data_IF_026150520776
#
_entry.id   IF_026150520776
#
_cell.length_a   1.000
_cell.length_b   1.000
_cell.length_c   1.000
_cell.angle_alpha   90.00
_cell.angle_beta   90.00
_cell.angle_gamma   90.00
#
_symmetry.space_group_name_H-M   'P 1'
#
loop_
_entity.id
_entity.type
_entity.pdbx_description
1 polymer ?
#
# COMPACT_ATOMS: atom_id res chain seq x y z
N UNK A 1 14.01 18.34 -32.05
CA UNK A 1 14.98 17.14 -30.94
C UNK A 1 13.68 16.85 -29.58
N UNK A 2 12.45 16.25 -29.98
CA UNK A 2 11.02 16.19 -29.97
C UNK A 2 11.32 14.45 -29.40
N UNK A 3 12.00 13.89 -29.83
CA UNK A 3 11.74 12.06 -30.12
C UNK A 3 11.58 10.79 -28.45
N UNK A 4 11.63 12.04 -27.62
CA UNK A 4 12.28 11.13 -26.53
C UNK A 4 11.02 11.06 -25.23
N UNK A 5 10.20 12.09 -25.30
CA UNK A 5 8.79 11.90 -24.84
C UNK A 5 7.96 10.68 -24.72
N UNK A 6 7.73 10.51 -25.63
CA UNK A 6 6.39 9.32 -26.84
C UNK A 6 6.87 8.05 -25.86
N UNK A 7 8.53 7.57 -26.00
CA UNK A 7 8.41 6.38 -25.71
C UNK A 7 8.40 5.99 -23.91
N UNK A 8 8.87 7.29 -23.27
CA UNK A 8 8.59 7.47 -22.00
C UNK A 8 7.95 7.31 -21.49
N UNK A 9 6.45 7.82 -22.08
CA UNK A 9 5.04 7.92 -21.42
C UNK A 9 4.35 6.81 -22.06
N UNK A 10 4.49 6.32 -23.30
CA UNK A 10 3.79 4.40 -23.11
C UNK A 10 4.76 4.19 -22.16
N UNK A 11 6.17 3.29 -21.91
CA UNK A 11 6.58 2.72 -20.87
C UNK A 11 6.13 2.67 -19.43
N UNK A 12 5.58 4.07 -18.96
CA UNK A 12 4.89 4.25 -17.91
C UNK A 12 3.62 3.98 -17.96
N UNK A 13 2.75 3.96 -19.45
CA UNK A 13 1.50 3.37 -19.20
C UNK A 13 1.41 1.93 -19.14
N UNK A 14 2.11 1.51 -20.22
CA UNK A 14 2.34 -0.28 -19.65
C UNK A 14 2.39 -0.68 -18.72
N UNK A 15 3.64 0.18 -17.76
CA UNK A 15 4.12 -0.31 -16.48
C UNK A 15 3.01 -0.45 -15.46
N UNK A 16 2.22 1.05 -15.27
CA UNK A 16 0.97 1.26 -14.55
C UNK A 16 -0.28 -0.04 -15.01
N UNK A 17 -0.62 -0.09 -16.37
CA UNK A 17 -1.26 -1.34 -16.70
C UNK A 17 -0.82 -2.85 -16.52
N UNK A 18 0.06 -3.06 -15.98
CA UNK A 18 0.90 -4.28 -15.55
C UNK A 18 0.47 -4.35 -14.02
N UNK A 19 1.11 -2.88 -13.70
CA UNK A 19 0.42 -3.12 -12.21
C UNK A 19 -0.93 -3.24 -12.07
N UNK A 20 -1.93 -2.63 -12.37
CA UNK A 20 -3.42 -2.08 -12.16
C UNK A 20 -3.52 -3.96 -12.21
N UNK A 21 -3.31 -4.80 -13.35
CA UNK A 21 -3.47 -6.25 -13.81
C UNK A 21 -3.07 -7.50 -12.85
N UNK A 22 -1.69 -6.73 -12.01
CA UNK A 22 -1.11 -7.79 -11.21
C UNK A 22 -2.10 -7.73 -9.93
N UNK A 23 -2.41 -6.59 -9.15
CA UNK A 23 -3.65 -6.02 -8.44
C UNK A 23 -4.66 -7.02 -8.54
N UNK A 24 -5.04 -6.81 -9.39
CA UNK A 24 -6.60 -7.40 -9.99
C UNK A 24 -6.36 -8.95 -9.45
N UNK A 25 -5.15 -9.35 -10.25
CA UNK A 25 -5.14 -10.73 -10.25
C UNK A 25 -5.18 -10.91 -9.00
N UNK A 26 -4.20 -10.36 -7.77
CA UNK A 26 -3.83 -10.96 -6.68
C UNK A 26 -5.44 -10.68 -5.94
N UNK A 27 -6.38 -9.79 -6.22
CA UNK A 27 -7.38 -9.90 -5.70
C UNK A 27 -8.53 -11.11 -5.70
N UNK A 28 -8.47 -11.08 -7.17
CA UNK A 28 -8.87 -12.40 -7.69
C UNK A 28 -8.61 -13.54 -6.82
N UNK A 29 -7.41 -13.86 -6.88
CA UNK A 29 -6.85 -15.16 -6.12
C UNK A 29 -7.19 -14.89 -4.97
N UNK A 30 -7.47 -14.15 -3.90
CA UNK A 30 -7.73 -13.58 -2.14
C UNK A 30 -8.96 -13.45 -2.37
N UNK A 31 -9.77 -13.82 -3.13
CA UNK A 31 -11.37 -13.88 -2.96
C UNK A 31 -11.81 -15.14 -3.50
N UNK A 32 -11.10 -15.98 -4.05
CA UNK A 32 -11.05 -17.43 -4.47
C UNK A 32 -11.88 -17.49 -5.86
N UNK A 33 -11.85 -16.25 -6.16
CA UNK A 33 -11.78 -16.26 -8.21
C UNK A 33 -10.87 -16.80 -8.71
N UNK A 34 -10.91 -17.06 -10.15
CA UNK A 34 -10.31 -17.50 -10.86
C UNK A 34 -8.99 -16.50 -11.05
N UNK A 35 -7.77 -16.55 -11.17
CA UNK A 35 -6.64 -15.86 -11.74
C UNK A 35 -6.78 -16.05 -13.21
N UNK A 36 -6.85 -14.74 -13.71
CA UNK A 36 -6.41 -14.51 -15.42
C UNK A 36 -5.76 -15.19 -15.40
N UNK A 37 -5.15 -15.86 -16.86
CA UNK A 37 -4.34 -16.80 -17.26
C UNK A 37 -3.06 -16.03 -17.97
N UNK A 38 -1.67 -16.25 -17.33
CA UNK A 38 -0.57 -15.53 -17.03
C UNK A 38 0.15 -14.75 -15.81
N UNK A 39 -0.71 -14.50 -14.90
CA UNK A 39 -0.65 -14.20 -13.86
C UNK A 39 0.06 -15.30 -12.49
N UNK A 40 -0.13 -16.05 -12.51
CA UNK A 40 0.13 -17.37 -12.15
C UNK A 40 1.82 -16.92 -11.30
N UNK A 41 2.82 -16.49 -12.27
CA UNK A 41 3.93 -16.32 -11.72
C UNK A 41 4.08 -14.74 -10.96
N UNK A 42 3.05 -14.40 -11.10
CA UNK A 42 2.96 -12.82 -9.48
C UNK A 42 1.96 -13.36 -8.28
N UNK A 43 1.23 -13.99 -8.50
CA UNK A 43 0.17 -14.76 -7.38
C UNK A 43 0.87 -15.58 -6.60
N UNK A 44 1.41 -16.77 -7.29
CA UNK A 44 1.33 -17.50 -6.27
C UNK A 44 2.84 -17.27 -5.15
N UNK A 45 3.78 -16.35 -5.81
CA UNK A 45 4.93 -16.49 -5.18
C UNK A 45 4.55 -15.58 -3.72
N UNK A 46 3.19 -14.37 -4.11
CA UNK A 46 2.86 -13.65 -3.03
C UNK A 46 2.13 -14.75 -1.61
N UNK A 47 1.05 -15.50 -2.42
CA UNK A 47 0.73 -16.70 -1.41
C UNK A 47 1.91 -17.08 -0.74
N UNK A 48 2.92 -17.69 -1.12
CA UNK A 48 3.89 -18.78 -0.60
C UNK A 48 4.23 -17.67 0.31
N UNK A 49 4.36 -16.30 0.09
CA UNK A 49 5.11 -15.60 1.00
C UNK A 49 4.26 -15.23 2.10
N UNK A 50 2.98 -14.38 1.90
CA UNK A 50 1.95 -14.49 2.92
C UNK A 50 1.69 -15.64 3.95
N UNK A 51 1.68 -16.75 3.19
CA UNK A 51 2.00 -18.44 4.08
C UNK A 51 3.44 -18.37 5.03
N UNK A 52 4.63 -17.74 4.61
CA UNK A 52 5.77 -18.12 5.24
C UNK A 52 5.78 -17.01 6.57
N UNK A 53 5.39 -15.63 6.00
CA UNK A 53 5.14 -15.05 7.17
C UNK A 53 4.64 -15.21 8.25
N UNK A 54 3.30 -15.81 7.95
CA UNK A 54 2.41 -16.32 8.68
C UNK A 54 1.18 -14.97 8.93
N UNK A 55 1.55 -14.51 7.70
CA UNK A 55 0.50 -13.71 7.96
C UNK A 55 -1.25 -13.86 7.26
N UNK A 56 -2.18 -13.76 8.01
CA UNK A 56 -3.49 -13.79 7.72
C UNK A 56 -4.36 -12.64 6.98
N UNK A 57 -4.80 -13.14 6.21
CA UNK A 57 -5.73 -12.00 5.28
C UNK A 57 -6.82 -11.75 5.99
N UNK A 58 -7.23 -10.66 6.26
CA UNK A 58 -9.05 -10.49 7.15
C UNK A 58 -9.71 -9.85 6.01
N UNK A 59 -9.26 -9.11 5.58
CA UNK A 59 -9.88 -8.09 4.53
C UNK A 59 -9.05 -7.96 3.27
N UNK A 60 -10.39 -7.61 2.22
CA UNK A 60 -9.21 -6.66 0.99
C UNK A 60 -10.20 -5.95 0.49
N UNK A 61 -9.42 -5.15 -0.45
CA UNK A 61 -9.94 -4.35 -0.96
C UNK A 61 -11.15 -2.91 -0.48
N UNK A 62 -10.43 -2.78 0.99
CA UNK A 62 -10.82 -2.54 2.00
C UNK A 62 -11.36 -0.45 1.81
N UNK A 63 -12.16 -0.11 1.84
CA UNK A 63 -12.37 1.53 1.31
C UNK A 63 -12.29 1.94 3.05
N UNK A 64 -11.38 2.79 3.48
CA UNK A 64 -11.19 3.79 4.39
C UNK A 64 -11.50 5.40 3.91
N UNK A 65 -11.99 5.88 5.12
CA UNK A 65 -12.50 7.31 4.86
C UNK A 65 -11.90 7.58 6.59
N UNK A 66 -11.29 8.59 6.71
CA UNK A 66 -11.13 9.79 7.81
C UNK A 66 -11.75 10.26 7.57
N UNK A 67 -12.93 10.82 8.18
CA UNK A 67 -13.62 12.30 8.34
C UNK A 67 -13.06 13.40 9.36
N UNK A 68 -12.42 13.33 9.95
CA UNK A 68 -11.89 14.27 10.81
C UNK A 68 -10.96 14.65 10.56
N UNK A 69 -10.00 13.89 9.71
CA UNK A 69 -8.45 14.44 9.11
C UNK A 69 -8.37 14.87 7.59
N UNK A 70 -9.74 14.22 6.82
CA UNK A 70 -10.37 14.36 5.55
C UNK A 70 -9.74 14.33 4.84
N UNK A 71 -9.69 12.81 4.94
CA UNK A 71 -8.64 12.05 3.70
C UNK A 71 -9.41 10.49 3.59
N UNK A 72 -9.21 10.14 2.57
CA UNK A 72 -10.04 8.45 2.03
C UNK A 72 -8.63 7.52 1.35
N UNK A 73 -9.07 6.71 1.13
CA UNK A 73 -8.06 5.63 0.23
C UNK A 73 -8.80 4.11 0.16
N UNK A 74 -8.25 3.42 -0.58
CA UNK A 74 -8.01 2.02 -0.67
C UNK A 74 -7.18 1.25 -0.19
N UNK A 75 -6.57 0.70 0.96
CA UNK A 75 -5.68 -0.72 1.07
C UNK A 75 -6.21 -1.88 0.63
N UNK A 76 -5.30 -2.38 -0.17
CA UNK A 76 -5.42 -3.93 -0.53
C UNK A 76 -5.74 -4.86 0.22
N UNK A 77 -5.77 -4.90 2.01
CA UNK A 77 -5.90 -5.68 2.85
C UNK A 77 -5.79 -5.40 4.20
N UNK A 78 -6.40 -5.60 5.08
CA UNK A 78 -6.01 -5.68 6.40
C UNK A 78 -5.71 -7.53 7.19
N UNK A 79 -4.50 -7.01 7.94
CA UNK A 79 -4.07 -8.54 7.81
C UNK A 79 -4.03 -8.81 9.56
N UNK A 80 -3.80 -10.35 9.90
CA UNK A 80 -3.08 -10.39 11.25
C UNK A 80 -2.26 -11.39 11.01
N UNK A 81 -1.08 -10.90 11.64
CA UNK A 81 0.23 -11.96 12.01
C UNK A 81 0.18 -13.16 12.69
N UNK A 82 1.06 -14.02 13.41
CA UNK A 82 1.02 -15.53 14.19
C UNK A 82 1.00 -14.97 15.61
N UNK A 83 1.13 -13.61 16.13
CA UNK A 83 1.32 -12.98 17.20
C UNK A 83 0.08 -12.39 17.76
N UNK A 84 -0.95 -12.07 16.93
CA UNK A 84 -2.19 -10.88 16.74
C UNK A 84 -2.08 -9.68 16.69
N UNK A 85 -0.95 -9.52 16.23
CA UNK A 85 -1.14 -8.04 15.41
C UNK A 85 -1.69 -8.28 14.25
N UNK A 86 -2.85 -6.66 14.39
CA UNK A 86 -3.03 -6.28 13.29
C UNK A 86 -2.89 -4.99 12.34
N UNK A 87 -2.95 -5.26 11.51
CA UNK A 87 -1.99 -4.49 10.35
C UNK A 87 -2.73 -4.06 9.04
N UNK A 88 -1.71 -3.23 8.06
CA UNK A 88 -2.75 -2.77 6.90
C UNK A 88 -1.32 -3.23 5.67
N UNK A 89 -1.55 -4.04 4.69
CA UNK A 89 -0.57 -4.43 3.81
C UNK A 89 -1.08 -3.74 2.96
N UNK A 90 0.18 -3.64 1.80
CA UNK A 90 -0.36 -3.06 0.35
C UNK A 90 0.29 -3.55 -0.62
N UNK A 91 0.39 -4.13 -1.45
CA UNK A 91 0.99 -4.82 -2.85
C UNK A 91 1.72 -3.24 -3.96
N UNK A 92 2.76 -3.91 -3.79
CA UNK A 92 3.72 -2.72 -4.99
C UNK A 92 4.13 -4.23 -6.31
N UNK A 93 3.63 -3.57 -7.49
CA UNK A 93 4.40 -3.90 -8.54
C UNK A 93 5.56 -3.16 -8.85
N UNK A 94 6.78 -3.25 -9.05
CA UNK A 94 7.66 -2.67 -9.74
C UNK A 94 8.77 -3.59 -10.16
N UNK A 95 9.78 -2.28 -11.00
CA UNK A 95 11.19 -3.00 -11.72
C UNK A 95 11.90 -3.13 -10.92
N UNK A 96 12.98 -4.47 -10.56
CA UNK A 96 13.58 -4.05 -9.85
C UNK A 96 15.29 -4.94 -10.27
N UNK A 97 16.17 -5.08 -9.74
CA UNK A 97 17.47 -5.23 -10.24
C UNK A 97 17.61 -6.45 -9.37
N UNK A 98 18.81 -7.87 -10.08
CA UNK A 98 19.17 -8.78 -9.06
C UNK A 98 20.41 -8.41 -8.59
N UNK A 99 19.78 -9.08 -7.33
CA UNK A 99 20.98 -8.49 -5.90
C UNK A 99 21.03 -7.35 -4.91
N UNK A 100 19.76 -6.61 -5.54
CA UNK A 100 19.42 -5.47 -5.15
C UNK A 100 17.67 -5.85 -4.25
N UNK A 101 18.21 -5.32 -2.44
CA UNK A 101 16.57 -5.43 -2.09
C UNK A 101 15.80 -4.46 -2.49
N UNK A 102 14.22 -4.36 -2.58
CA UNK A 102 13.65 -3.62 -2.65
C UNK A 102 13.71 -2.66 -1.52
N UNK A 103 13.72 -1.22 -1.74
CA UNK A 103 13.46 0.01 -0.56
C UNK A 103 12.39 0.34 -0.86
N UNK A 104 11.58 0.63 0.05
CA UNK A 104 10.66 1.32 -0.08
C UNK A 104 10.63 2.84 0.10
N UNK A 105 9.83 3.54 -1.12
CA UNK A 105 9.79 4.97 -1.02
C UNK A 105 9.32 5.95 0.17
N UNK A 106 9.76 7.00 0.14
CA UNK A 106 9.59 7.78 1.76
C UNK A 106 7.90 7.76 2.11
N UNK A 107 6.96 7.97 0.82
CA UNK A 107 5.69 7.91 1.10
C UNK A 107 4.99 6.35 1.35
N UNK A 108 5.81 6.04 0.69
CA UNK A 108 5.10 4.38 1.39
C UNK A 108 4.73 4.04 2.55
N UNK A 109 5.52 4.18 3.49
CA UNK A 109 5.37 3.89 4.82
C UNK A 109 3.96 5.07 5.23
N UNK A 110 4.43 6.07 4.73
CA UNK A 110 3.19 7.82 5.03
C UNK A 110 1.77 6.80 4.55
N UNK A 111 1.49 6.32 3.73
CA UNK A 111 0.68 5.47 3.23
C UNK A 111 -0.32 4.43 3.67
N UNK A 112 0.57 3.42 4.43
CA UNK A 112 0.52 2.63 5.37
C UNK A 112 0.18 3.05 6.86
N UNK A 113 0.81 4.21 7.15
CA UNK A 113 0.76 4.58 8.82
C UNK A 113 -1.28 5.54 8.54
N UNK A 114 -1.36 6.17 7.38
CA UNK A 114 -2.73 6.69 7.16
C UNK A 114 -3.99 5.88 7.24
N UNK A 115 -3.59 4.55 6.45
CA UNK A 115 -4.56 3.53 6.53
C UNK A 115 -4.60 2.58 7.70
N UNK A 116 -3.68 3.17 8.35
CA UNK A 116 -3.90 2.36 9.49
C UNK A 116 -4.59 3.34 10.87
N UNK A 117 -4.33 4.66 11.02
CA UNK A 117 -4.84 5.53 11.66
C UNK A 117 -6.30 5.37 11.20
N UNK A 118 -6.62 5.74 9.60
CA UNK A 118 -8.13 5.12 9.47
C UNK A 118 -8.98 4.01 9.62
N UNK A 119 -8.17 2.69 10.28
CA UNK A 119 -8.89 1.37 10.09
C UNK A 119 -8.74 1.64 11.51
N UNK A 120 -8.08 1.70 12.40
CA UNK A 120 -7.87 1.65 13.62
C UNK A 120 -8.13 2.72 14.91
N UNK A 121 -8.29 3.38 14.16
CA UNK A 121 -8.08 5.01 15.09
C UNK A 121 -7.14 5.86 15.58
N UNK A 122 -6.24 4.99 15.32
CA UNK A 122 -4.40 5.32 16.03
C UNK A 122 -3.54 4.45 15.50
N UNK A 123 -2.19 4.99 15.40
CA UNK A 123 -1.50 3.89 15.49
C UNK A 123 -1.31 3.22 16.95
N UNK A 124 -1.52 2.34 17.04
CA UNK A 124 -1.70 1.45 18.73
C UNK A 124 -0.50 0.69 18.64
N UNK A 125 -0.14 0.17 20.04
CA UNK A 125 0.92 -0.11 20.30
C UNK A 125 1.30 -1.82 19.55
N UNK A 126 0.18 -1.89 19.36
CA UNK A 126 0.71 -3.01 18.83
C UNK A 126 -0.21 -3.23 16.81
N UNK A 127 -0.18 -1.84 16.06
CA UNK A 127 0.05 -1.72 15.00
C UNK A 127 0.91 -2.52 14.02
N UNK A 128 0.80 -3.15 12.86
CA UNK A 128 1.79 -3.32 12.00
C UNK A 128 1.12 -2.91 10.65
N UNK A 129 2.09 -2.75 9.84
CA UNK A 129 2.26 -2.82 8.60
C UNK A 129 3.54 -3.55 7.37
N UNK A 130 2.65 -3.24 6.17
CA UNK A 130 3.71 -4.23 5.34
C UNK A 130 3.30 -3.62 3.81
N UNK A 131 4.21 -3.24 2.82
CA UNK A 131 4.60 -3.41 1.70
C UNK A 131 5.23 -4.97 1.11
N UNK A 132 4.24 -5.37 0.02
CA UNK A 132 4.90 -7.02 -0.30
C UNK A 132 5.09 -6.11 -1.91
N UNK A 133 6.14 -5.90 -2.31
CA UNK A 133 6.95 -5.39 -3.57
C UNK A 133 7.21 -6.82 -4.66
N UNK A 134 6.27 -6.78 -5.96
CA UNK A 134 6.24 -7.79 -6.41
C UNK A 134 7.32 -7.39 -8.08
N UNK A 135 7.60 -8.33 -8.34
CA UNK A 135 8.99 -7.45 -9.68
C UNK A 135 8.13 -8.04 -10.91
N UNK A 136 8.13 -7.34 -11.66
CA UNK A 136 7.75 -6.92 -13.01
C UNK A 136 8.95 -7.47 -13.70
N UNK A 137 10.24 -7.61 -13.39
CA UNK A 137 11.38 -8.02 -14.13
C UNK A 137 11.59 -9.30 -14.14
N UNK A 138 11.69 -9.49 -12.76
CA UNK A 138 12.20 -10.77 -11.90
C UNK A 138 10.91 -11.46 -11.73
N UNK A 139 10.60 -12.88 -12.98
CA UNK A 139 9.82 -13.01 -12.47
C UNK A 139 9.58 -14.40 -11.32
N UNK A 140 8.40 -14.30 -10.47
CA UNK A 140 8.12 -15.01 -9.08
C UNK A 140 9.26 -14.37 -8.09
N UNK A 141 9.86 -13.66 -7.92
CA UNK A 141 10.39 -12.76 -7.39
C UNK A 141 9.38 -11.29 -6.33
N UNK A 142 9.54 -11.96 -5.21
CA UNK A 142 8.78 -10.97 -4.26
C UNK A 142 9.28 -10.84 -2.85
N UNK A 143 9.39 -9.75 -2.55
CA UNK A 143 9.75 -9.21 -0.93
C UNK A 143 8.57 -8.57 -0.30
N UNK A 144 8.96 -8.71 1.17
CA UNK A 144 7.88 -8.27 1.96
C UNK A 144 8.96 -7.25 3.01
N UNK A 145 8.39 -5.79 3.42
CA UNK A 145 9.30 -4.78 4.21
C UNK A 145 7.83 -4.56 5.28
N UNK A 146 8.29 -4.89 6.35
CA UNK A 146 7.82 -4.57 7.80
C UNK A 146 7.80 -3.35 8.24
N UNK A 147 6.98 -2.75 8.47
CA UNK A 147 6.93 -1.38 9.54
C UNK A 147 6.04 -2.07 11.11
N UNK A 148 7.88 -1.49 12.03
CA UNK A 148 7.27 -1.36 13.42
C UNK A 148 6.34 -0.39 13.50
N UNK A 149 5.52 -0.07 14.68
CA UNK A 149 4.82 0.69 15.48
C UNK A 149 5.41 2.27 15.47
N UNK A 150 6.80 1.86 15.75
CA UNK A 150 7.64 3.60 15.67
C UNK A 150 7.88 3.88 14.13
N UNK A 151 7.52 3.28 13.11
CA UNK A 151 8.13 4.03 12.28
C UNK A 151 6.64 4.40 11.25
N UNK A 152 5.41 3.42 11.98
CA UNK A 152 4.32 3.95 11.62
C UNK A 152 3.66 5.40 12.30
N UNK A 153 4.33 5.58 13.48
CA UNK A 153 3.93 6.67 14.12
C UNK A 153 4.86 7.81 13.41
N UNK A 154 6.61 7.70 12.98
CA UNK A 154 7.28 8.69 12.58
C UNK A 154 6.27 8.91 11.42
N UNK A 155 5.83 8.06 10.40
CA UNK A 155 5.27 7.93 8.64
C UNK A 155 3.85 9.02 8.96
N UNK A 156 3.41 8.64 10.26
CA UNK A 156 1.75 9.41 10.80
C UNK A 156 2.11 11.06 10.26
N UNK A 157 3.12 11.04 11.55
CA UNK A 157 3.25 12.54 11.56
C UNK A 157 3.84 13.60 10.18
N UNK A 158 4.61 12.42 9.52
CA UNK A 158 5.44 13.14 8.17
C UNK A 158 3.92 13.09 7.19
N UNK A 159 3.10 12.07 7.93
CA UNK A 159 1.95 12.36 6.71
C UNK A 159 0.70 13.81 6.93
N UNK A 160 0.38 13.71 8.37
CA UNK A 160 -0.28 14.68 8.66
C UNK A 160 0.16 16.31 8.33
N UNK A 161 1.58 15.88 8.44
CA UNK A 161 2.25 17.66 7.88
C UNK A 161 2.08 17.84 6.33
N UNK A 162 1.89 16.79 5.39
CA UNK A 162 1.59 16.80 4.10
C UNK A 162 0.58 16.99 4.05
N UNK A 163 -0.33 16.43 4.85
CA UNK A 163 -1.65 16.67 4.29
C UNK A 163 -2.20 18.25 4.93
N UNK A 164 -1.77 18.57 5.71
CA UNK A 164 -2.42 19.59 6.33
C UNK A 164 -1.63 21.12 5.46
N UNK A 165 -0.37 20.67 4.23
CA UNK A 165 0.37 21.49 3.58
C UNK A 165 -0.85 21.60 2.38
N UNK A 166 -1.44 20.15 1.58
CA UNK A 166 -2.11 20.12 0.91
C UNK A 166 -3.30 20.72 0.99
N UNK A 167 -4.00 20.57 2.56
CA UNK A 167 -5.16 21.39 2.48
C UNK A 167 -5.40 22.54 2.50
N UNK A 168 -4.01 23.12 2.59
CA UNK A 168 -3.64 24.86 2.72
C UNK A 168 -3.28 25.01 1.07
N UNK A 169 -2.69 24.24 0.19
CA UNK A 169 -2.74 24.90 -1.09
C UNK A 169 -4.05 24.40 -1.83
N UNK A 170 -5.01 24.15 -1.37
CA UNK A 170 -6.09 23.62 -1.92
C UNK A 170 -7.29 23.83 -1.57
N UNK A 171 -7.47 24.77 -0.40
CA UNK A 171 -8.35 25.60 0.33
C UNK A 171 -9.13 24.46 1.19
N UNK A 172 -8.95 23.25 1.60
CA UNK A 172 -10.10 22.30 1.55
C UNK A 172 -10.24 21.81 3.40
N UNK A 173 -10.89 22.56 3.99
CA UNK A 173 -11.38 21.82 5.06
C UNK A 173 -12.15 20.75 4.98
N UNK A 174 -12.25 19.53 6.32
CA UNK A 174 -12.41 18.30 6.23
C UNK A 174 -14.03 18.89 7.42
N UNK A 175 -15.28 18.53 6.66
CA UNK A 175 -16.49 18.56 7.52
C UNK A 175 -16.34 18.85 8.35
N UNK A 176 -15.70 18.25 9.83
CA UNK A 176 -16.01 18.16 11.23
C UNK A 176 -14.72 18.88 11.82
N UNK A 177 -14.12 19.64 11.24
CA UNK A 177 -12.91 20.68 11.87
C UNK A 177 -13.68 21.58 12.51
N UNK A 178 -14.57 21.51 13.85
CA UNK A 178 -15.57 22.40 14.69
C UNK A 178 -13.79 22.53 15.53
N UNK A 179 -12.93 23.89 15.08
CA UNK A 179 -11.68 24.50 15.91
C UNK A 179 -12.51 24.67 16.97
N UNK A 180 -11.55 25.30 18.21
CA UNK A 180 -12.00 25.21 19.38
C UNK A 180 -13.08 26.61 19.68
N UNK A 181 -14.14 26.47 20.08
CA UNK A 181 -15.08 27.83 20.08
C UNK A 181 -14.47 28.61 20.87
N UNK A 182 -14.21 29.22 20.71
CA UNK A 182 -13.14 30.54 21.48
C UNK A 182 -14.34 31.59 22.56
#
# INVERSE_FOLDING_TARGET
MLFRSEGAFQQVSDAADLGTAIHSALEAHFKGEQVPEGYDAYVYPVSCLIEREGIKLLEHELRLVNTSDGYAGTTDAVFTDSIGFNGILDFKSRKTKPGQPCTPWETEPMQIAAYCVAKFGSIRSNATGANVYISTTEKGRVEIVKYSTTQLDEAWNAFQAALTLWQYLKGYKPPFHEGPTH
#
